data_IF_523979962127
#
_entry.id   IF_523979962127
#
_cell.length_a   1.000
_cell.length_b   1.000
_cell.length_c   1.000
_cell.angle_alpha   90.00
_cell.angle_beta   90.00
_cell.angle_gamma   90.00
#
_symmetry.space_group_name_H-M   'P 1'
#
loop_
_entity.id
_entity.type
_entity.pdbx_description
1 polymer ?
#
# COMPACT_ATOMS: atom_id res chain seq x y z
N UNK A 1 -20.74 -5.01 -5.01
CA UNK A 1 -19.72 -6.04 -4.84
C UNK A 1 -18.82 -4.38 -4.56
N UNK A 2 -17.33 -4.54 -3.65
CA UNK A 2 -16.33 -3.95 -3.86
C UNK A 2 -16.01 -3.21 -4.99
N UNK A 3 -15.26 -4.45 -5.58
CA UNK A 3 -14.81 -4.30 -7.23
C UNK A 3 -15.56 -3.29 -8.00
N UNK A 4 -16.62 -3.19 -7.79
CA UNK A 4 -17.52 -2.50 -9.19
C UNK A 4 -17.60 -0.83 -8.79
N UNK A 5 -16.94 -0.77 -7.44
CA UNK A 5 -16.90 1.25 -6.49
C UNK A 5 -15.30 1.38 -7.26
N UNK A 6 -14.39 0.75 -7.65
CA UNK A 6 -13.31 0.91 -8.33
C UNK A 6 -13.26 1.09 -9.73
N UNK A 7 -14.19 0.54 -10.19
CA UNK A 7 -14.06 0.45 -12.39
C UNK A 7 -13.14 1.19 -12.56
N UNK A 8 -13.12 2.60 -12.43
CA UNK A 8 -12.82 3.18 -13.61
C UNK A 8 -10.95 2.80 -13.27
N UNK A 9 -10.68 2.63 -12.22
CA UNK A 9 -9.39 2.04 -11.68
C UNK A 9 -8.94 0.75 -12.53
N UNK A 10 -9.79 -0.19 -12.44
CA UNK A 10 -9.99 -1.04 -13.00
C UNK A 10 -9.65 -1.49 -14.13
N UNK A 11 -10.28 -0.15 -15.33
CA UNK A 11 -10.41 -0.61 -16.61
C UNK A 11 -9.07 0.46 -16.80
N UNK A 12 -8.43 1.05 -16.27
CA UNK A 12 -7.00 1.89 -16.50
C UNK A 12 -6.49 0.67 -16.40
N UNK A 13 -6.29 -0.10 -15.59
CA UNK A 13 -5.26 -1.57 -15.07
C UNK A 13 -5.33 -2.87 -16.71
N UNK A 14 -6.76 -2.89 -17.29
CA UNK A 14 -6.98 -4.10 -18.04
C UNK A 14 -6.79 -3.48 -19.49
N UNK A 15 -6.61 -1.78 -19.36
CA UNK A 15 -5.74 -1.14 -21.10
C UNK A 15 -4.41 -1.61 -20.57
N UNK A 16 -4.01 -0.94 -19.91
CA UNK A 16 -2.64 -0.22 -19.46
C UNK A 16 -1.38 -1.59 -19.52
N UNK A 17 -2.29 -2.73 -18.73
CA UNK A 17 -1.04 -3.94 -18.13
C UNK A 17 -1.63 -5.21 -18.48
N UNK A 18 -1.17 -6.25 -18.32
CA UNK A 18 -1.47 -7.33 -18.02
C UNK A 18 -2.72 -7.99 -17.61
N UNK A 19 -3.62 -9.27 -18.60
CA UNK A 19 -4.24 -9.87 -17.74
C UNK A 19 -3.94 -10.41 -16.31
N UNK A 20 -2.70 -10.98 -16.03
CA UNK A 20 -2.38 -11.37 -14.97
C UNK A 20 -1.96 -10.09 -13.42
N UNK A 21 -1.86 -9.12 -14.39
CA UNK A 21 -1.50 -7.83 -13.60
C UNK A 21 -3.05 -7.31 -12.91
N UNK A 22 -4.01 -7.61 -14.23
CA UNK A 22 -5.60 -7.34 -13.55
C UNK A 22 -5.94 -7.95 -12.52
N UNK A 23 -5.66 -9.19 -12.70
CA UNK A 23 -6.02 -10.64 -11.69
C UNK A 23 -5.43 -9.99 -10.55
N UNK A 24 -4.55 -10.01 -10.36
CA UNK A 24 -3.77 -9.64 -8.67
C UNK A 24 -4.36 -8.73 -8.32
N UNK A 25 -4.49 -7.38 -8.84
CA UNK A 25 -5.04 -6.22 -8.58
C UNK A 25 -6.38 -6.61 -7.87
N UNK A 26 -6.97 -7.56 -8.72
CA UNK A 26 -8.77 -7.49 -8.38
C UNK A 26 -8.44 -8.49 -7.17
N UNK A 27 -7.77 -9.60 -6.74
CA UNK A 27 -7.67 -10.19 -5.91
C UNK A 27 -6.97 -8.88 -4.56
N UNK A 28 -6.37 -8.42 -4.80
CA UNK A 28 -6.12 -7.36 -3.84
C UNK A 28 -6.68 -6.67 -3.45
N UNK A 29 -7.70 -5.69 -4.34
CA UNK A 29 -9.11 -5.10 -3.78
C UNK A 29 -9.62 -5.76 -2.50
N UNK A 30 -9.98 -7.53 -3.31
CA UNK A 30 -10.97 -8.32 -2.21
C UNK A 30 -10.21 -8.75 -0.79
N UNK A 31 -8.93 -8.81 -0.67
CA UNK A 31 -8.35 -8.88 0.26
C UNK A 31 -8.11 -7.75 1.10
N UNK A 32 -7.84 -6.72 0.42
CA UNK A 32 -8.31 -5.12 1.51
C UNK A 32 -9.21 -4.84 2.23
N UNK A 33 -10.57 -4.89 1.39
CA UNK A 33 -11.83 -4.67 1.27
C UNK A 33 -11.93 -6.04 3.02
N UNK A 34 -11.80 -7.30 2.11
CA UNK A 34 -12.12 -8.18 3.55
C UNK A 34 -11.35 -8.02 4.93
N UNK A 35 -10.27 -7.92 4.73
CA UNK A 35 -9.58 -7.15 6.11
C UNK A 35 -9.72 -6.17 6.44
N UNK A 36 -10.54 -4.85 6.03
CA UNK A 36 -10.46 -3.72 6.35
C UNK A 36 -11.78 -3.61 6.79
N UNK A 37 -12.75 -3.98 6.38
CA UNK A 37 -13.70 -3.79 6.67
C UNK A 37 -14.34 -2.87 7.95
N UNK A 38 -14.99 -1.59 8.03
CA UNK A 38 -15.75 -1.08 8.67
C UNK A 38 -14.36 -0.25 9.64
N UNK A 39 -13.18 -0.34 8.90
CA UNK A 39 -12.15 0.80 8.93
C UNK A 39 -12.16 1.79 7.87
N UNK A 40 -11.67 3.20 8.93
CA UNK A 40 -12.01 4.25 8.10
C UNK A 40 -10.89 5.24 8.94
N UNK A 41 -10.49 6.55 7.80
CA UNK A 41 -9.25 7.25 8.44
C UNK A 41 -10.49 8.57 9.18
N UNK A 42 -9.50 9.40 9.60
CA UNK A 42 -9.87 10.54 10.37
C UNK A 42 -11.20 11.30 9.55
N UNK A 43 -11.37 11.11 8.96
CA UNK A 43 -13.15 12.26 8.13
C UNK A 43 -13.83 10.84 7.83
N UNK A 44 -13.69 9.58 8.39
CA UNK A 44 -15.22 9.07 8.25
C UNK A 44 -14.88 8.15 6.83
N UNK A 45 -14.11 8.78 6.23
CA UNK A 45 -13.83 7.95 4.95
C UNK A 45 -13.49 6.57 4.70
N UNK A 46 -13.74 5.46 4.00
CA UNK A 46 -12.86 4.15 4.01
C UNK A 46 -11.33 4.10 3.82
N UNK A 47 -11.03 3.29 4.53
CA UNK A 47 -9.08 3.28 4.57
C UNK A 47 -9.17 2.84 3.24
N UNK A 48 -9.79 1.56 2.89
CA UNK A 48 -9.64 1.68 1.20
C UNK A 48 -9.53 2.60 -0.06
N UNK A 49 -10.37 3.16 0.15
CA UNK A 49 -10.14 4.50 -0.95
C UNK A 49 -9.07 5.22 -0.60
N UNK A 50 -8.39 5.59 0.23
CA UNK A 50 -7.25 6.01 0.24
C UNK A 50 -6.47 5.22 -0.46
N UNK A 51 -5.79 3.87 0.23
CA UNK A 51 -5.16 3.35 -0.53
C UNK A 51 -5.26 2.82 -1.69
N UNK A 52 -6.75 2.65 -2.21
CA UNK A 52 -6.68 2.99 -3.74
C UNK A 52 -6.67 4.56 -4.79
N UNK A 53 -6.60 5.63 -3.87
CA UNK A 53 -6.00 6.43 -4.61
C UNK A 53 -4.37 6.38 -4.48
N UNK A 54 -4.02 6.27 -3.81
CA UNK A 54 -2.31 5.64 -3.85
C UNK A 54 -2.19 5.28 -4.66
N UNK A 55 -2.54 3.90 -5.19
CA UNK A 55 -2.18 2.47 -6.59
C UNK A 55 -2.61 3.21 -7.33
N UNK A 56 -3.98 4.36 -7.49
CA UNK A 56 -4.10 4.99 -9.07
C UNK A 56 -2.79 5.92 -9.12
N UNK A 57 -2.21 6.85 -7.95
CA UNK A 57 -1.18 7.69 -8.21
C UNK A 57 0.12 7.00 -8.67
N UNK A 58 0.57 5.52 -7.85
CA UNK A 58 1.74 5.17 -8.16
C UNK A 58 1.23 4.09 -9.96
N UNK A 59 0.39 4.03 -10.12
CA UNK A 59 0.12 2.92 -11.46
C UNK A 59 0.19 4.27 -12.59
N UNK A 60 -0.89 5.59 -12.47
CA UNK A 60 -1.16 6.42 -13.69
C UNK A 60 -0.36 7.14 -13.61
N UNK A 61 0.47 7.93 -12.39
CA UNK A 61 1.28 9.46 -12.88
C UNK A 61 2.50 9.00 -12.62
N UNK A 62 3.04 7.69 -11.55
CA UNK A 62 4.63 7.11 -11.63
C UNK A 62 4.99 6.41 -12.64
N UNK A 63 3.80 5.38 -12.88
CA UNK A 63 3.75 4.51 -13.74
C UNK A 63 4.35 3.09 -13.75
N UNK A 64 4.72 3.25 -12.41
CA UNK A 64 5.11 1.80 -11.19
C UNK A 64 4.22 0.15 -11.93
N UNK A 65 5.04 -0.98 -11.87
CA UNK A 65 4.62 -1.96 -12.12
C UNK A 65 3.05 -2.77 -11.44
N UNK A 66 3.31 -3.90 -11.11
CA UNK A 66 2.38 -5.16 -10.59
C UNK A 66 2.44 -4.79 -9.23
N UNK A 67 3.55 -5.33 -9.06
CA UNK A 67 4.06 -5.92 -7.64
C UNK A 67 3.55 -4.30 -6.83
N UNK A 68 4.31 -3.38 -6.79
CA UNK A 68 3.83 -1.18 -6.39
C UNK A 68 2.49 -1.44 -6.35
N UNK A 69 1.63 -1.68 -7.51
CA UNK A 69 0.44 -1.14 -7.26
C UNK A 69 -0.42 -2.00 -6.50
N UNK A 70 0.24 -3.34 -6.49
CA UNK A 70 -0.60 -4.13 -5.41
C UNK A 70 0.05 -3.93 -4.31
N UNK A 71 1.19 -3.66 -3.67
CA UNK A 71 1.78 -3.47 -2.70
C UNK A 71 0.96 -2.07 -1.90
N UNK A 72 0.66 -1.40 -2.61
CA UNK A 72 0.23 0.01 -2.28
C UNK A 72 -1.61 -0.26 -1.90
N UNK A 73 -2.17 -0.94 -2.54
CA UNK A 73 -3.73 -1.78 -2.25
C UNK A 73 -3.65 -2.61 -0.68
N UNK A 74 -2.78 -3.06 -0.79
CA UNK A 74 -2.89 -3.97 0.52
C UNK A 74 -2.06 -3.12 1.83
N UNK A 75 -1.12 -1.98 1.60
CA UNK A 75 -0.24 -2.23 2.56
C UNK A 75 -0.64 -1.72 3.98
N UNK A 76 -1.92 -1.12 4.21
CA UNK A 76 -2.69 -0.32 5.09
C UNK A 76 -3.09 -1.81 6.15
N UNK A 77 -3.13 -2.75 5.48
CA UNK A 77 -3.37 -4.54 5.68
C UNK A 77 -2.21 -4.42 6.79
N UNK A 78 -0.89 -4.77 6.30
CA UNK A 78 -0.16 -4.93 6.99
C UNK A 78 0.42 -3.89 7.98
N UNK A 79 0.26 -2.36 7.93
CA UNK A 79 0.25 -1.09 8.46
C UNK A 79 -0.65 -1.47 10.51
N UNK A 80 -1.06 -2.13 10.00
CA UNK A 80 -2.71 -1.91 11.12
C UNK A 80 -2.52 -3.35 11.94
N UNK A 81 -1.76 -4.30 11.15
CA UNK A 81 -1.47 -5.60 11.77
C UNK A 81 0.06 -5.39 12.57
N UNK A 82 0.71 -4.52 11.76
CA UNK A 82 2.16 -4.60 12.85
C UNK A 82 1.83 -3.62 13.99
N UNK A 83 0.90 -2.47 13.57
CA UNK A 83 0.58 -1.47 14.84
C UNK A 83 -0.42 -2.23 16.39
N UNK A 84 -1.63 -2.77 15.38
CA UNK A 84 -2.42 -3.31 16.34
C UNK A 84 -2.61 -5.02 16.72
N UNK A 85 -2.16 -5.53 16.01
CA UNK A 85 -2.12 -6.83 16.05
C UNK A 85 -0.09 -7.62 15.83
N UNK A 86 0.43 -7.14 16.24
CA UNK A 86 1.80 -7.54 15.96
C UNK A 86 2.19 -9.34 16.04
N UNK A 87 1.26 -9.87 17.21
CA UNK A 87 0.77 -11.34 17.03
C UNK A 87 0.51 -12.16 16.08
N UNK A 88 -0.33 -11.08 15.04
CA UNK A 88 -0.55 -12.26 14.15
C UNK A 88 0.18 -11.63 12.38
N UNK A 89 1.07 -10.94 12.68
CA UNK A 89 1.90 -10.32 11.38
C UNK A 89 2.37 -11.49 11.08
N UNK A 90 3.10 -12.79 11.46
CA UNK A 90 3.66 -13.51 11.24
C UNK A 90 2.95 -14.48 10.31
N UNK A 91 1.40 -14.81 10.55
CA UNK A 91 0.14 -15.59 9.85
C UNK A 91 0.08 -14.65 8.50
N UNK A 92 0.03 -13.30 8.71
CA UNK A 92 -0.55 -12.72 7.58
C UNK A 92 0.89 -12.73 6.47
N UNK A 93 2.26 -12.29 6.97
CA UNK A 93 3.04 -12.46 5.84
C UNK A 93 3.19 -13.66 5.52
N UNK A 94 2.76 -14.79 6.01
CA UNK A 94 2.85 -16.01 5.05
C UNK A 94 1.46 -15.87 4.00
N UNK A 95 0.49 -15.71 4.47
CA UNK A 95 -0.56 -15.58 3.38
C UNK A 95 -0.51 -14.33 2.11
N UNK A 96 0.27 -13.25 2.91
CA UNK A 96 0.55 -12.56 1.67
C UNK A 96 1.47 -13.01 0.27
N UNK A 97 2.73 -13.79 1.19
CA UNK A 97 3.69 -14.29 0.24
C UNK A 97 3.18 -14.99 -0.88
N UNK A 98 1.98 -15.87 -0.17
CA UNK A 98 1.13 -17.28 -0.99
C UNK A 98 0.54 -16.34 -2.02
N UNK A 99 -0.15 -15.81 -1.92
CA UNK A 99 -1.34 -14.39 -2.48
C UNK A 99 -0.55 -13.82 -3.62
N UNK A 100 0.30 -12.95 -2.95
CA UNK A 100 0.65 -12.04 -3.45
C UNK A 100 2.68 -11.73 -4.33
N UNK A 101 3.03 -13.28 -3.27
CA UNK A 101 4.32 -13.33 -3.11
C UNK A 101 5.41 -12.34 -2.30
N UNK A 102 6.95 -12.82 -2.53
CA UNK A 102 7.63 -12.28 -1.65
C UNK A 102 7.89 -10.39 -2.17
N UNK A 103 7.87 -10.05 -3.16
CA UNK A 103 8.53 -8.95 -3.51
C UNK A 103 7.38 -7.71 -3.00
N UNK A 104 5.94 -8.43 -3.15
CA UNK A 104 4.91 -7.51 -2.33
C UNK A 104 4.69 -7.13 -1.03
N UNK A 105 5.30 -8.44 -0.79
CA UNK A 105 5.48 -8.61 0.99
C UNK A 105 6.40 -7.67 1.57
N UNK A 106 7.52 -7.59 0.90
CA UNK A 106 8.45 -6.95 1.36
C UNK A 106 8.31 -5.17 1.12
N UNK A 107 7.71 -4.88 0.00
CA UNK A 107 7.23 -3.37 -0.01
C UNK A 107 6.41 -3.04 1.01
N UNK A 108 5.48 -4.24 1.06
CA UNK A 108 4.40 -3.87 2.10
C UNK A 108 4.69 -3.77 3.87
N UNK A 109 5.83 -4.97 3.81
CA UNK A 109 6.99 -4.45 5.41
C UNK A 109 7.45 -3.02 5.19
N UNK A 110 7.93 -2.86 4.12
CA UNK A 110 9.18 -1.39 4.43
C UNK A 110 8.15 -0.33 4.70
N UNK A 111 6.80 -0.11 3.98
CA UNK A 111 5.98 1.00 4.16
C UNK A 111 5.35 1.09 5.64
N UNK A 112 5.31 -0.23 6.14
CA UNK A 112 4.86 -0.45 7.67
C UNK A 112 5.70 0.47 8.34
N UNK A 113 7.08 -0.06 8.33
CA UNK A 113 8.42 0.30 9.08
C UNK A 113 8.58 1.92 8.82
N UNK A 114 8.49 2.32 7.39
CA UNK A 114 8.75 3.91 7.38
C UNK A 114 7.24 4.70 8.35
N UNK A 115 5.82 4.09 8.09
CA UNK A 115 4.80 4.39 8.60
C UNK A 115 4.91 4.76 10.38
N UNK A 116 6.05 4.03 11.07
CA UNK A 116 6.06 3.88 12.25
C UNK A 116 7.01 4.78 13.09
N UNK A 117 7.70 5.40 11.80
CA UNK A 117 8.28 6.47 12.11
C UNK A 117 7.81 8.22 12.70
N UNK A 118 7.96 8.53 14.24
CA UNK A 118 6.78 9.46 14.64
C UNK A 118 7.83 10.87 14.36
N UNK A 119 7.09 11.65 13.87
CA UNK A 119 7.56 12.99 13.62
C UNK A 119 7.29 13.85 14.55
N UNK A 120 8.10 14.58 15.64
CA UNK A 120 7.70 15.17 16.44
C UNK A 120 7.91 16.90 16.49
N UNK A 121 9.04 17.40 15.97
CA UNK A 121 9.50 18.84 15.71
C UNK A 121 10.06 18.46 14.07
N UNK A 122 9.92 19.85 13.87
CA UNK A 122 10.28 20.10 12.04
C UNK A 122 12.08 19.73 12.18
N UNK A 123 12.71 20.24 13.32
CA UNK A 123 13.85 19.42 13.13
C UNK A 123 14.34 18.18 13.22
N UNK A 124 13.16 17.37 13.85
CA UNK A 124 13.63 16.00 13.97
C UNK A 124 13.07 15.57 12.55
N UNK A 125 11.86 16.33 12.30
CA UNK A 125 11.25 16.27 10.84
C UNK A 125 12.04 15.45 9.52
N UNK A 126 13.03 17.01 9.58
CA UNK A 126 14.06 16.77 8.68
C UNK A 126 14.98 15.88 8.66
N UNK A 127 15.33 15.17 10.26
CA UNK A 127 16.44 14.54 10.31
C UNK A 127 15.60 12.85 10.31
N UNK A 128 14.88 12.78 10.29
CA UNK A 128 13.89 12.03 10.53
C UNK A 128 13.31 11.32 9.00
N UNK A 129 13.18 12.18 8.21
CA UNK A 129 12.72 12.03 7.00
C UNK A 129 14.04 11.91 5.96
N UNK A 130 14.86 12.37 5.90
CA UNK A 130 16.55 11.95 5.49
C UNK A 130 16.97 10.81 6.10
N UNK A 131 16.46 9.87 7.26
CA UNK A 131 17.17 8.77 7.36
C UNK A 131 16.26 7.77 6.94
N UNK A 132 15.06 7.92 6.78
CA UNK A 132 14.12 7.00 5.88
C UNK A 132 14.62 7.04 5.00
N UNK A 133 15.22 8.14 3.71
CA UNK A 133 15.41 7.95 2.49
C UNK A 133 16.36 7.20 1.77
N UNK A 134 17.41 7.04 3.32
CA UNK A 134 18.55 6.75 3.41
C UNK A 134 18.91 5.36 3.58
N UNK A 135 17.17 4.57 4.67
CA UNK A 135 17.22 3.53 5.02
C UNK A 135 16.65 2.60 3.99
N UNK A 136 16.11 3.19 2.93
CA UNK A 136 15.22 2.61 1.89
C UNK A 136 15.90 2.89 0.44
N UNK A 137 16.95 3.49 0.59
CA UNK A 137 17.14 3.69 -1.16
C UNK A 137 17.60 2.51 -1.99
N UNK A 138 17.49 1.50 -0.95
CA UNK A 138 17.87 0.04 -1.77
C UNK A 138 16.65 -0.28 -2.77
N UNK A 139 15.76 -0.02 -2.26
CA UNK A 139 14.42 0.07 -2.89
C UNK A 139 13.74 1.33 -3.41
N UNK A 140 13.85 2.30 -4.56
CA UNK A 140 12.91 3.42 -5.17
C UNK A 140 11.58 3.58 -5.03
N UNK A 141 11.16 2.23 -5.12
CA UNK A 141 9.20 1.86 -5.01
C UNK A 141 8.57 2.41 -3.66
N UNK A 142 9.22 2.06 -2.52
CA UNK A 142 9.05 1.91 -1.35
C UNK A 142 8.86 3.55 -1.30
N UNK A 143 9.69 3.97 -1.38
CA UNK A 143 9.68 5.78 -1.21
C UNK A 143 9.21 6.21 -2.08
N UNK A 144 8.73 5.62 -3.35
CA UNK A 144 7.82 6.66 -4.41
C UNK A 144 6.47 6.21 -3.95
N UNK A 145 6.28 4.97 -3.43
CA UNK A 145 4.64 4.93 -3.12
C UNK A 145 4.31 5.40 -1.91
N UNK A 146 5.22 5.70 -0.54
CA UNK A 146 5.15 6.56 0.26
C UNK A 146 5.04 8.23 0.24
N UNK A 147 5.33 8.45 -1.16
CA UNK A 147 4.96 10.06 -1.62
C UNK A 147 3.31 10.11 -2.02
N UNK A 148 3.48 8.46 -2.89
CA UNK A 148 2.20 8.83 -3.51
C UNK A 148 1.30 9.00 -2.30
N UNK A 149 1.45 8.01 -1.22
CA UNK A 149 0.57 7.87 -0.13
C UNK A 149 0.74 8.96 0.83
N UNK A 150 1.24 10.38 1.15
CA UNK A 150 1.38 11.32 1.23
C UNK A 150 0.65 12.32 0.12
N UNK A 151 0.66 12.26 -1.00
CA UNK A 151 0.06 13.40 -1.65
C UNK A 151 -1.60 12.66 -2.12
N UNK A 152 -2.11 11.74 -1.74
CA UNK A 152 -3.38 11.34 -1.81
C UNK A 152 -4.33 11.70 -0.43
N UNK A 153 -5.23 12.25 -0.56
CA UNK A 153 -5.87 13.32 0.27
C UNK A 153 -7.10 12.28 0.70
#
# INVERSE_FOLDING_TARGET
>A
MVLNRYNDFREYVASSYSSTTQEMVDRAIRFAAERMDGVTRYDGSPMLDHDMGVARIVAEEIGLGRNSIVGSIIHDVVRIAVQEHPDEVEELSTIIRQEFGEEVLGITLALSKISNIKLKRSKEQASDFRDMIVSYSEDPRVILIKLADRLEV
#
